data_IF_331516602522
#
_entry.id   IF_331516602522
#
_cell.length_a   1.000
_cell.length_b   1.000
_cell.length_c   1.000
_cell.angle_alpha   90.00
_cell.angle_beta   90.00
_cell.angle_gamma   90.00
#
_symmetry.space_group_name_H-M   'P 1'
#
loop_
_entity.id
_entity.type
_entity.pdbx_description
1 polymer ?
#
# COMPACT_ATOMS: atom_id res chain seq x y z
N UNK A 1 -2.63 1.22 -16.89
CA UNK A 1 -2.80 0.61 -15.63
C UNK A 1 -2.07 -0.86 -14.94
N UNK A 2 -2.54 -1.75 -16.22
CA UNK A 2 -2.22 -3.09 -15.56
C UNK A 2 -0.59 -3.19 -15.97
N UNK A 3 -0.03 -2.51 -16.84
CA UNK A 3 1.55 -2.83 -16.22
C UNK A 3 2.66 -2.01 -15.41
N UNK A 4 2.08 -1.20 -14.89
CA UNK A 4 2.95 -1.08 -13.40
C UNK A 4 2.68 -1.87 -12.70
N UNK A 5 1.81 -2.63 -12.04
CA UNK A 5 0.90 -3.72 -10.25
C UNK A 5 2.00 -4.67 -11.41
N UNK A 6 2.61 -5.30 -10.14
CA UNK A 6 2.48 -6.80 -10.43
C UNK A 6 2.18 -7.94 -9.98
N UNK A 7 2.20 -9.59 -9.88
CA UNK A 7 1.68 -10.45 -9.68
C UNK A 7 2.21 -10.47 -8.14
N UNK A 8 2.93 -9.87 -7.80
CA UNK A 8 3.76 -10.29 -6.31
C UNK A 8 2.78 -8.67 -5.49
N UNK A 9 2.40 -7.49 -6.30
CA UNK A 9 1.63 -6.81 -5.14
C UNK A 9 0.43 -7.54 -5.20
N UNK A 10 -0.41 -7.36 -3.54
CA UNK A 10 -1.61 -8.01 -3.35
C UNK A 10 -2.43 -6.53 -2.73
N UNK A 11 -3.43 -6.70 -3.02
CA UNK A 11 -4.78 -5.76 -2.22
C UNK A 11 -5.39 -6.94 -1.74
N UNK A 12 -5.70 -7.44 -0.06
CA UNK A 12 -6.74 -8.53 0.91
C UNK A 12 -6.79 -8.02 2.24
N UNK A 13 -7.96 -8.70 2.13
CA UNK A 13 -8.48 -8.03 3.58
C UNK A 13 -8.41 -9.15 4.67
N UNK A 14 -8.11 -8.74 5.87
CA UNK A 14 -7.51 -9.52 6.85
C UNK A 14 -8.95 -9.66 7.68
N UNK A 15 -9.69 -10.80 7.96
CA UNK A 15 -10.75 -11.07 9.04
C UNK A 15 -9.96 -10.95 10.49
N UNK A 16 -11.07 -10.02 10.79
CA UNK A 16 -10.90 -10.00 12.47
C UNK A 16 -12.13 -10.56 13.68
N UNK A 17 -11.78 -10.67 14.71
CA UNK A 17 -13.03 -10.73 15.51
C UNK A 17 -14.10 -9.77 15.89
N UNK A 18 -13.89 -8.71 15.40
CA UNK A 18 -15.01 -7.56 15.23
C UNK A 18 -14.09 -6.94 13.80
N UNK A 19 -15.08 -6.60 12.61
CA UNK A 19 -15.07 -5.98 11.54
C UNK A 19 -13.59 -6.48 10.79
N UNK A 20 -13.52 -6.11 9.52
CA UNK A 20 -12.12 -6.25 8.77
C UNK A 20 -11.05 -5.14 8.40
N UNK A 21 -9.66 -5.58 8.31
CA UNK A 21 -8.97 -4.73 8.00
C UNK A 21 -8.88 -5.04 6.34
N UNK A 22 -8.22 -3.72 5.41
CA UNK A 22 -7.92 -3.94 4.37
C UNK A 22 -6.16 -3.80 4.20
N UNK A 23 -5.77 -4.58 3.74
CA UNK A 23 -4.11 -4.64 3.74
C UNK A 23 -3.72 -4.21 2.11
N UNK A 24 -2.85 -3.84 1.75
CA UNK A 24 -1.93 -4.01 0.37
C UNK A 24 -0.10 -4.04 0.80
N UNK A 25 -0.30 -5.03 -0.06
CA UNK A 25 1.49 -5.80 0.25
C UNK A 25 2.32 -5.49 -1.23
N UNK A 26 3.24 -5.09 -0.94
CA UNK A 26 4.60 -4.82 -2.47
C UNK A 26 5.57 -5.54 -1.90
N UNK A 27 5.64 -6.50 -2.63
CA UNK A 27 7.54 -7.01 -2.66
C UNK A 27 8.32 -6.27 -3.06
N UNK A 28 9.70 -6.57 -2.28
CA UNK A 28 10.93 -5.93 -2.68
C UNK A 28 10.89 -6.01 -4.29
N UNK A 29 12.06 -5.02 -4.34
CA UNK A 29 12.73 -5.00 -5.82
C UNK A 29 13.89 -5.09 -5.97
N UNK A 30 14.76 -4.91 -4.69
CA UNK A 30 16.50 -4.99 -4.90
C UNK A 30 16.89 -6.86 -4.21
N UNK A 31 16.06 -7.53 -3.44
CA UNK A 31 16.47 -8.66 -2.66
C UNK A 31 15.06 -9.32 -2.32
N UNK A 32 15.35 -10.48 -1.79
CA UNK A 32 14.28 -11.41 -1.80
C UNK A 32 14.55 -11.73 0.16
N UNK A 33 15.63 -10.63 0.79
CA UNK A 33 16.14 -10.72 2.23
C UNK A 33 15.69 -9.18 2.41
N UNK A 34 15.11 -8.19 1.65
CA UNK A 34 14.76 -7.12 2.70
C UNK A 34 13.88 -7.35 3.83
N UNK A 35 14.16 -6.65 4.52
CA UNK A 35 12.96 -6.40 6.04
C UNK A 35 11.68 -6.13 5.17
N UNK A 36 10.67 -6.45 6.37
CA UNK A 36 9.28 -6.25 6.11
C UNK A 36 8.47 -4.92 7.18
N UNK A 37 8.74 -3.90 6.16
CA UNK A 37 7.79 -3.00 6.69
C UNK A 37 6.10 -2.61 7.05
N UNK A 38 5.86 -2.07 8.05
CA UNK A 38 4.58 -2.18 8.28
C UNK A 38 4.46 -0.94 7.81
N UNK A 39 3.86 -0.27 7.64
CA UNK A 39 2.96 1.30 7.27
C UNK A 39 1.50 1.44 7.71
N UNK A 40 1.56 2.68 8.90
CA UNK A 40 0.31 3.19 9.15
C UNK A 40 0.27 4.58 8.89
N UNK A 41 -0.79 4.75 8.23
CA UNK A 41 -0.87 6.57 8.31
C UNK A 41 -1.77 6.98 9.43
N UNK A 42 -1.28 8.19 9.83
CA UNK A 42 -1.99 8.40 11.37
C UNK A 42 -3.39 8.96 10.55
N UNK A 43 -3.97 10.18 11.39
CA UNK A 43 -5.01 10.75 11.58
C UNK A 43 -6.51 9.64 11.78
N UNK A 44 -7.45 10.20 12.54
CA UNK A 44 -8.33 9.41 12.45
C UNK A 44 -9.42 8.94 11.10
N UNK A 45 -9.39 7.77 10.77
CA UNK A 45 -10.20 6.95 9.58
C UNK A 45 -9.81 7.61 8.56
N UNK A 46 -7.93 7.65 8.17
CA UNK A 46 -7.56 7.99 6.75
C UNK A 46 -6.92 6.61 6.57
N UNK A 47 -7.40 6.61 4.78
CA UNK A 47 -6.30 5.51 4.41
C UNK A 47 -5.12 5.20 4.17
N UNK A 48 -4.28 4.44 4.45
CA UNK A 48 -2.59 3.79 4.15
C UNK A 48 -2.83 4.33 2.76
N UNK A 49 -3.75 3.96 1.77
CA UNK A 49 -3.47 4.54 0.55
C UNK A 49 -3.01 5.65 -0.13
N UNK A 50 -3.04 6.80 0.87
CA UNK A 50 -2.53 7.95 1.22
C UNK A 50 -0.86 7.65 0.47
N UNK A 51 -0.26 6.58 1.92
CA UNK A 51 1.53 6.55 1.24
C UNK A 51 1.94 5.97 0.01
N UNK A 52 1.02 5.19 -0.39
CA UNK A 52 1.17 4.37 -1.77
C UNK A 52 1.23 5.16 -3.15
N UNK A 53 0.11 6.31 -2.93
CA UNK A 53 0.49 7.79 -4.05
C UNK A 53 0.81 9.00 -3.99
N UNK A 54 0.74 9.24 -2.36
CA UNK A 54 1.16 10.40 -1.95
C UNK A 54 2.44 10.90 -1.51
N UNK A 55 2.77 9.76 -0.47
CA UNK A 55 4.18 9.59 0.05
C UNK A 55 5.66 8.71 -0.16
N UNK A 56 5.38 7.64 0.45
CA UNK A 56 6.70 6.64 0.15
C UNK A 56 6.90 5.52 -0.52
N UNK A 57 5.66 5.73 -1.16
CA UNK A 57 5.45 3.81 -1.94
C UNK A 57 4.63 4.22 -3.46
N UNK A 58 4.41 3.33 -3.90
CA UNK A 58 5.08 2.67 -5.35
C UNK A 58 5.15 3.81 -6.67
N UNK A 59 3.40 4.49 -6.32
CA UNK A 59 3.23 5.22 -7.68
C UNK A 59 3.28 6.24 -7.28
N UNK A 60 3.26 7.46 -8.34
CA UNK A 60 2.89 8.48 -8.03
C UNK A 60 2.08 9.08 -9.06
N UNK A 61 1.44 10.69 -9.11
CA UNK A 61 0.63 11.22 -10.10
C UNK A 61 1.63 12.14 -10.99
N UNK A 62 2.03 11.91 -12.11
CA UNK A 62 2.64 12.60 -13.12
C UNK A 62 1.79 13.62 -13.18
N UNK A 63 2.29 14.73 -13.98
CA UNK A 63 1.99 16.40 -13.74
C UNK A 63 0.16 16.02 -14.87
N UNK A 64 0.90 15.15 -15.65
CA UNK A 64 -0.37 14.13 -16.88
C UNK A 64 -1.25 14.39 -16.26
N UNK A 65 -1.48 14.27 -14.99
CA UNK A 65 -2.32 12.81 -14.07
C UNK A 65 -2.17 11.47 -13.94
N UNK A 66 -1.13 10.98 -15.19
CA UNK A 66 -0.90 9.53 -15.40
C UNK A 66 -0.37 8.53 -14.35
N UNK A 67 -0.63 7.77 -13.49
CA UNK A 67 -0.35 6.97 -12.89
C UNK A 67 1.64 6.39 -13.49
N UNK A 68 2.19 6.64 -12.50
CA UNK A 68 3.83 6.37 -12.68
C UNK A 68 4.59 5.49 -11.68
N UNK A 69 5.50 4.89 -11.70
CA UNK A 69 6.23 4.15 -10.67
C UNK A 69 7.09 5.44 -9.92
N UNK A 70 7.01 4.99 -8.80
CA UNK A 70 8.07 6.35 -7.88
C UNK A 70 9.24 5.23 -7.36
N UNK A 71 10.40 6.21 -8.38
CA UNK A 71 12.02 5.91 -8.20
C UNK A 71 12.58 6.18 -6.79
N UNK A 72 12.04 6.67 -5.79
CA UNK A 72 12.34 6.53 -4.81
C UNK A 72 11.31 5.92 -3.49
N UNK A 73 10.43 5.08 -4.03
CA UNK A 73 9.93 4.15 -3.19
C UNK A 73 10.37 3.61 -2.20
N UNK A 74 9.94 3.31 -0.94
CA UNK A 74 10.57 2.48 0.18
C UNK A 74 10.20 0.80 -0.24
N UNK A 75 9.30 0.51 -1.25
CA UNK A 75 9.93 -1.11 -1.56
C UNK A 75 10.93 -0.98 -2.38
N UNK A 76 11.58 -0.12 -3.11
CA UNK A 76 12.84 -0.71 -3.09
C UNK A 76 14.26 -1.06 -2.14
N UNK A 77 13.32 -1.44 -0.97
CA UNK A 77 14.42 -1.97 -0.18
C UNK A 77 13.88 -2.27 1.45
N UNK A 78 12.61 -2.61 0.97
CA UNK A 78 11.51 -3.41 2.09
C UNK A 78 10.52 -4.11 0.77
N UNK A 79 10.38 -4.83 1.92
CA UNK A 79 8.89 -5.98 1.78
C UNK A 79 7.75 -5.20 2.54
N UNK A 80 6.82 -4.22 2.01
CA UNK A 80 6.05 -3.16 2.85
C UNK A 80 4.37 -3.16 2.26
N UNK A 81 3.93 -3.36 3.45
CA UNK A 81 2.63 -3.70 4.10
C UNK A 81 1.99 -2.47 4.41
N UNK A 82 1.22 -1.78 3.49
CA UNK A 82 0.14 -0.73 4.35
C UNK A 82 -1.39 -1.76 4.59
N UNK A 83 -1.22 -0.77 6.01
CA UNK A 83 -3.03 -1.65 6.44
C UNK A 83 -4.17 0.08 7.33
N UNK A 84 -5.03 -0.56 6.23
CA UNK A 84 -6.19 0.71 7.00
C UNK A 84 -7.09 0.19 7.97
N UNK A 85 -6.45 1.75 9.25
CA UNK A 85 -6.84 1.50 10.53
C UNK A 85 -7.52 2.34 10.65
N UNK A 86 -8.66 2.66 11.72
CA UNK A 86 -9.00 1.26 12.48
C UNK A 86 -10.32 0.66 11.45
N UNK A 87 -10.75 -0.45 11.70
CA UNK A 87 -11.89 -1.17 10.81
C UNK A 87 -13.08 -0.66 10.24
N UNK A 88 -13.41 0.73 10.16
CA UNK A 88 -14.37 1.58 9.61
C UNK A 88 -13.51 2.69 8.66
N UNK A 89 -12.18 2.30 8.20
CA UNK A 89 -11.64 3.23 6.91
C UNK A 89 -11.84 3.03 6.26
N UNK A 90 -12.10 1.28 5.53
CA UNK A 90 -13.04 0.93 4.38
C UNK A 90 -14.10 0.16 4.78
N UNK A 91 -15.72 0.66 4.37
CA UNK A 91 -16.22 -0.36 4.63
C UNK A 91 -16.98 -1.23 3.81
N UNK A 92 -17.11 -2.61 5.02
CA UNK A 92 -17.64 -3.85 4.31
C UNK A 92 -18.30 -3.79 3.27
N UNK A 93 -18.79 -3.10 2.36
CA UNK A 93 -20.10 -3.05 1.27
C UNK A 93 -19.32 -2.43 -0.04
N UNK A 94 -17.73 -1.76 -0.04
CA UNK A 94 -17.17 -1.39 -0.97
C UNK A 94 -15.74 -3.35 -1.03
#
# INVERSE_FOLDING_TARGET
>A
MMSLIRESDVASRLKLHKGRLVYYFFESRESGNDPVMLWLTGGLGCSSELAIFYENDPFKFADDMSLARNNQGWYKVSNIIYVDQPTQVIPPTT
#
